data_IF_847380515959
#
_entry.id   IF_847380515959
#
_cell.length_a   1.000
_cell.length_b   1.000
_cell.length_c   1.000
_cell.angle_alpha   90.00
_cell.angle_beta   90.00
_cell.angle_gamma   90.00
#
_symmetry.space_group_name_H-M   'P 1'
#
loop_
_entity.id
_entity.type
_entity.pdbx_description
1 polymer ?
#
# COMPACT_ATOMS: atom_id res chain seq x y z
N UNK A 1 -21.71 -5.14 -12.23
CA UNK A 1 -20.57 -4.04 -12.87
C UNK A 1 -19.12 -4.76 -12.18
N UNK A 2 -18.43 -6.14 -12.53
CA UNK A 2 -16.88 -6.37 -11.65
C UNK A 2 -15.99 -5.02 -12.51
N UNK A 3 -15.61 -4.24 -11.84
CA UNK A 3 -14.34 -3.67 -12.27
C UNK A 3 -13.43 -4.69 -12.17
N UNK A 4 -12.77 -5.01 -13.16
CA UNK A 4 -11.73 -6.27 -12.88
C UNK A 4 -10.18 -5.24 -12.26
N UNK A 5 -10.07 -5.03 -11.59
CA UNK A 5 -8.79 -4.61 -10.68
C UNK A 5 -7.64 -5.15 -12.05
N UNK A 6 -6.77 -4.41 -12.83
CA UNK A 6 -6.30 -5.39 -13.93
C UNK A 6 -5.02 -5.63 -13.21
N UNK A 7 -4.79 -5.95 -12.20
CA UNK A 7 -3.86 -6.46 -11.33
C UNK A 7 -3.84 -8.19 -11.75
N UNK A 8 -3.29 -8.29 -12.58
CA UNK A 8 -3.07 -10.03 -12.70
C UNK A 8 -2.33 -9.96 -11.86
N UNK A 9 -2.36 -11.06 -11.27
CA UNK A 9 -1.50 -11.95 -10.29
C UNK A 9 -0.18 -12.33 -10.84
N UNK A 10 -0.25 -12.56 -11.80
CA UNK A 10 1.33 -12.61 -12.57
C UNK A 10 2.26 -11.43 -12.65
N UNK A 11 1.11 -10.14 -12.88
CA UNK A 11 2.18 -8.63 -13.15
C UNK A 11 2.94 -8.49 -11.76
N UNK A 12 1.85 -8.41 -10.84
CA UNK A 12 2.50 -8.74 -9.46
C UNK A 12 3.14 -9.47 -9.27
N UNK A 13 3.34 -10.92 -9.49
CA UNK A 13 4.22 -11.87 -8.81
C UNK A 13 5.90 -11.61 -10.23
N UNK A 14 4.97 -11.27 -10.74
CA UNK A 14 6.71 -10.49 -11.93
C UNK A 14 7.37 -9.70 -10.97
N UNK A 15 6.70 -8.40 -10.70
CA UNK A 15 7.38 -7.40 -9.69
C UNK A 15 8.22 -8.11 -8.56
N UNK A 16 7.55 -9.26 -7.58
CA UNK A 16 7.94 -9.76 -6.89
C UNK A 16 8.91 -11.07 -6.72
N UNK A 17 9.38 -11.48 -8.14
CA UNK A 17 10.24 -12.40 -8.65
C UNK A 17 11.81 -12.23 -8.53
N UNK A 18 11.56 -10.88 -8.71
CA UNK A 18 13.46 -10.71 -9.08
C UNK A 18 13.80 -10.01 -8.06
N UNK A 19 14.41 -10.97 -6.89
CA UNK A 19 15.74 -10.09 -6.43
C UNK A 19 15.30 -9.44 -5.10
N UNK A 20 14.29 -9.01 -4.69
CA UNK A 20 14.16 -8.27 -3.32
C UNK A 20 12.49 -8.40 -2.84
N UNK A 21 11.90 -8.88 -1.56
CA UNK A 21 10.79 -8.67 -1.34
C UNK A 21 10.89 -7.26 -0.34
N UNK A 22 9.96 -6.55 -0.95
CA UNK A 22 9.81 -4.93 -0.62
C UNK A 22 9.12 -5.36 0.60
N UNK A 23 9.94 -4.64 1.82
CA UNK A 23 8.98 -4.73 3.29
C UNK A 23 8.35 -4.08 2.85
N UNK A 24 7.14 -3.90 4.15
CA UNK A 24 5.67 -3.85 4.30
C UNK A 24 5.40 -2.30 3.35
N UNK A 25 6.33 -1.24 3.74
CA UNK A 25 6.06 0.14 3.65
C UNK A 25 6.52 0.49 1.70
N UNK A 26 7.44 -1.08 1.69
CA UNK A 26 7.66 -0.03 0.10
C UNK A 26 6.43 -1.15 -0.70
N UNK A 27 5.90 -2.01 0.00
CA UNK A 27 4.69 -2.95 -0.66
C UNK A 27 3.56 -2.06 -0.76
N UNK A 28 3.14 -1.02 0.31
CA UNK A 28 2.20 -0.53 0.23
C UNK A 28 2.56 0.85 -0.85
N UNK A 29 3.53 1.35 -0.44
CA UNK A 29 3.78 2.26 -2.09
C UNK A 29 3.94 2.27 -3.21
N UNK A 30 3.96 0.88 -3.55
CA UNK A 30 4.01 0.19 -4.52
C UNK A 30 1.98 0.25 -4.91
N UNK A 31 1.15 -0.12 -3.97
CA UNK A 31 0.03 -0.29 -4.15
C UNK A 31 -0.98 1.22 -4.39
N UNK A 32 0.07 2.32 -3.70
CA UNK A 32 -0.09 3.89 -4.54
C UNK A 32 -0.30 4.24 -5.71
N UNK A 33 1.57 3.77 -5.90
CA UNK A 33 1.66 3.97 -7.69
C UNK A 33 0.90 3.36 -8.43
N UNK A 34 0.30 2.11 -8.07
CA UNK A 34 -0.48 1.27 -8.94
C UNK A 34 -2.08 1.75 -8.81
N UNK A 35 -2.57 2.73 -7.63
CA UNK A 35 -3.76 3.19 -7.95
C UNK A 35 -4.67 2.08 -7.25
N UNK A 36 -4.03 1.23 -6.56
CA UNK A 36 -5.22 -0.02 -6.01
C UNK A 36 -6.36 0.15 -4.97
N UNK A 37 -7.38 0.01 -5.11
CA UNK A 37 -8.42 -0.34 -4.39
C UNK A 37 -7.81 -0.65 -2.55
N UNK A 38 -8.46 -0.63 -1.26
CA UNK A 38 -8.35 -1.22 -0.10
C UNK A 38 -8.24 -3.19 -0.15
N UNK A 39 -9.03 -3.40 -1.08
CA UNK A 39 -8.97 -5.05 -1.44
C UNK A 39 -7.97 -5.58 -2.22
N UNK A 40 -7.41 -4.65 -3.42
CA UNK A 40 -6.29 -4.96 -4.10
C UNK A 40 -5.16 -4.60 -2.82
N UNK A 41 -5.11 -4.14 -2.44
CA UNK A 41 -3.84 -3.43 -1.88
C UNK A 41 -3.80 -4.61 -0.71
N UNK A 42 -4.84 -5.14 0.40
CA UNK A 42 -4.63 -6.29 1.04
C UNK A 42 -4.24 -7.75 0.16
N UNK A 43 -4.60 -7.94 -0.78
CA UNK A 43 -3.83 -8.91 -1.98
C UNK A 43 -3.19 -8.68 -2.41
N UNK A 44 -2.36 -7.64 -2.39
CA UNK A 44 -0.86 -7.36 -2.62
C UNK A 44 -0.03 -7.39 -1.57
N UNK A 45 -0.37 -7.12 -0.40
CA UNK A 45 0.17 -6.83 0.74
C UNK A 45 0.56 -9.26 1.27
N UNK A 46 -0.41 -9.42 1.20
CA UNK A 46 -0.38 -11.03 1.41
C UNK A 46 0.19 -11.96 0.06
N UNK A 47 0.46 -11.36 -1.36
CA UNK A 47 0.86 -12.18 -2.15
C UNK A 47 2.39 -11.25 -2.27
N UNK A 48 2.97 -10.45 -1.37
CA UNK A 48 4.54 -9.82 -0.76
C UNK A 48 4.86 -10.48 0.47
N UNK A 49 4.01 -11.35 1.12
CA UNK A 49 4.02 -12.22 2.34
C UNK A 49 4.47 -11.15 3.44
N UNK A 50 3.66 -9.86 3.40
CA UNK A 50 3.96 -9.28 4.55
C UNK A 50 2.55 -8.58 5.15
N UNK A 51 2.38 -8.11 6.79
CA UNK A 51 1.57 -7.90 7.41
C UNK A 51 0.11 -7.06 6.55
N UNK A 52 -0.92 -7.49 6.54
CA UNK A 52 -1.93 -6.56 5.69
C UNK A 52 -2.17 -5.55 6.57
N UNK A 53 -3.14 -4.19 6.26
CA UNK A 53 -3.28 -3.15 6.82
C UNK A 53 -4.66 -3.89 8.11
N UNK A 54 -4.66 -3.33 9.17
CA UNK A 54 -5.41 -3.38 10.01
C UNK A 54 -5.66 -1.71 11.20
N UNK A 55 -7.24 -1.96 11.00
CA UNK A 55 -8.05 -0.67 11.51
C UNK A 55 -7.73 -0.37 12.43
N UNK A 56 -7.21 -0.88 13.69
CA UNK A 56 -6.79 -1.34 14.88
C UNK A 56 -5.20 -0.37 14.79
N UNK A 57 -4.55 -0.57 13.90
CA UNK A 57 -3.45 -0.01 13.68
C UNK A 57 -3.61 1.74 13.48
N UNK A 58 -3.20 2.54 13.93
CA UNK A 58 -3.81 3.98 14.30
C UNK A 58 -2.50 4.51 12.57
N UNK A 59 -1.46 3.81 12.37
CA UNK A 59 -0.55 4.26 10.94
C UNK A 59 -1.32 3.63 9.99
N UNK A 60 -2.05 2.43 10.07
CA UNK A 60 -2.72 1.65 8.89
C UNK A 60 -3.87 2.68 8.78
N UNK A 61 -4.79 2.93 10.01
CA UNK A 61 -5.93 3.64 9.84
C UNK A 61 -5.92 4.84 8.90
N UNK A 62 -4.78 5.73 9.09
CA UNK A 62 -4.39 6.38 8.46
C UNK A 62 -4.11 6.08 6.97
N UNK A 63 -3.71 5.22 6.59
CA UNK A 63 -3.18 4.81 5.08
C UNK A 63 -4.23 4.34 4.48
N UNK A 64 -5.36 3.14 4.94
CA UNK A 64 -6.53 2.53 4.92
C UNK A 64 -7.56 3.89 4.11
N UNK A 65 -7.82 5.04 5.20
CA UNK A 65 -8.52 5.96 4.96
C UNK A 65 -7.93 6.89 3.20
N UNK A 66 -6.80 7.17 3.48
CA UNK A 66 -6.04 7.82 2.22
C UNK A 66 -6.09 6.66 0.70
N UNK A 67 -5.97 5.63 1.17
CA UNK A 67 -6.21 4.75 0.09
C UNK A 67 -8.16 4.82 -0.41
N UNK A 68 -8.95 4.90 0.35
CA UNK A 68 -10.40 5.02 0.53
C UNK A 68 -11.04 6.15 -0.77
N UNK A 69 -9.97 7.44 0.15
CA UNK A 69 -9.89 8.79 -0.42
C UNK A 69 -9.23 9.31 -1.98
N UNK A 70 -8.57 8.15 -2.18
CA UNK A 70 -8.05 8.38 -3.67
C UNK A 70 -6.43 9.07 -3.45
N UNK A 71 -6.22 9.45 -2.09
CA UNK A 71 -4.73 9.81 -2.17
C UNK A 71 -3.77 9.39 -3.36
N UNK A 72 -2.83 10.30 -3.60
CA UNK A 72 -1.16 10.06 -3.67
C UNK A 72 -0.54 9.30 -2.66
N UNK A 73 0.78 8.76 -3.08
CA UNK A 73 1.80 8.57 -2.04
C UNK A 73 1.86 9.69 -1.38
N UNK A 74 2.56 10.56 -1.77
CA UNK A 74 3.04 11.95 -1.29
C UNK A 74 2.06 12.43 -0.26
N UNK A 75 0.44 12.67 -0.34
CA UNK A 75 -0.23 12.97 0.20
C UNK A 75 -0.50 12.67 1.62
N UNK A 76 -0.38 11.20 1.29
CA UNK A 76 -0.71 9.83 2.32
C UNK A 76 0.76 10.13 3.29
N UNK A 77 2.04 10.67 3.01
CA UNK A 77 3.38 10.68 3.70
C UNK A 77 2.68 12.20 4.68
N UNK A 78 2.33 13.06 3.68
CA UNK A 78 1.71 14.27 4.51
C UNK A 78 0.88 13.97 5.45
N UNK A 79 -0.03 13.34 5.51
CA UNK A 79 -0.88 13.07 6.95
C UNK A 79 -0.72 12.10 7.69
N UNK A 80 0.10 11.21 7.43
CA UNK A 80 1.16 10.44 8.56
C UNK A 80 1.69 11.30 9.01
N UNK A 81 2.76 11.99 8.89
CA UNK A 81 3.30 13.29 9.26
C UNK A 81 2.60 14.01 10.40
N UNK A 82 1.67 14.71 9.51
CA UNK A 82 0.41 15.62 10.62
C UNK A 82 -0.23 14.95 11.60
N UNK A 83 -0.37 13.18 11.40
CA UNK A 83 -1.33 12.59 12.45
C UNK A 83 0.46 11.81 13.42
N UNK A 84 1.64 12.47 13.37
CA UNK A 84 2.48 11.38 14.07
C UNK A 84 3.29 10.51 13.89
N UNK A 85 2.75 9.56 12.83
CA UNK A 85 2.93 8.57 12.48
C UNK A 85 4.59 8.51 11.33
N UNK A 86 5.29 7.35 11.77
CA UNK A 86 5.98 7.29 10.25
C UNK A 86 5.74 7.38 9.10
N UNK A 87 6.10 7.72 8.47
CA UNK A 87 6.06 7.78 6.61
C UNK A 87 6.31 6.54 5.85
N UNK A 88 5.90 6.59 4.97
CA UNK A 88 6.43 5.37 4.38
C UNK A 88 7.60 5.49 3.48
N UNK A 89 8.16 6.88 3.13
CA UNK A 89 9.35 7.23 2.66
C UNK A 89 10.42 7.26 4.09
N UNK A 90 11.28 6.58 4.31
CA UNK A 90 12.19 7.45 5.13
C UNK A 90 12.69 9.13 5.04
N UNK A 91 12.19 9.81 6.40
CA UNK A 91 13.45 10.85 6.22
C UNK A 91 14.69 10.61 5.72
N UNK A 92 15.59 11.22 4.88
CA UNK A 92 16.94 11.26 5.31
C UNK A 92 17.45 12.11 6.57
#
# INVERSE_FOLDING_TARGET
>A
MVRASGLNATVVYDIFSGKSRPGRDHAIMLAFGLKCTLRETQRLLRLAGVSELWCKQRRDAIIIWCIRNGFDRIATDDELYRMGEATLLPAD
#
